data_IF_999881490051
#
_entry.id   IF_999881490051
#
_cell.length_a   1.000
_cell.length_b   1.000
_cell.length_c   1.000
_cell.angle_alpha   90.00
_cell.angle_beta   90.00
_cell.angle_gamma   90.00
#
_symmetry.space_group_name_H-M   'P 1'
#
loop_
_entity.id
_entity.type
_entity.pdbx_description
1 polymer ?
#
# COMPACT_ATOMS: atom_id res chain seq x y z
N UNK A 1 7.23 14.77 -3.44
CA UNK A 1 5.49 14.38 -3.43
C UNK A 1 5.49 13.45 -4.60
N UNK A 2 4.44 12.65 -3.52
CA UNK A 2 4.01 11.56 -4.73
C UNK A 2 3.26 11.72 -6.39
N UNK A 3 2.84 12.85 -6.35
CA UNK A 3 2.35 13.21 -7.82
C UNK A 3 3.51 13.72 -8.58
N UNK A 4 4.99 13.75 -8.13
CA UNK A 4 6.00 13.92 -8.82
C UNK A 4 7.19 13.10 -9.04
N UNK A 5 6.60 11.95 -8.56
CA UNK A 5 7.38 10.69 -8.47
C UNK A 5 7.89 10.02 -9.89
N UNK A 6 8.80 9.79 -10.31
CA UNK A 6 8.90 8.72 -11.48
C UNK A 6 9.21 7.69 -11.66
N UNK A 7 9.40 6.81 -12.42
CA UNK A 7 8.98 5.18 -12.06
C UNK A 7 9.83 4.83 -10.86
N UNK A 8 10.99 4.65 -11.13
CA UNK A 8 12.20 4.17 -10.27
C UNK A 8 11.85 5.47 -8.49
N UNK A 9 10.86 6.25 -8.40
CA UNK A 9 10.78 6.71 -7.19
C UNK A 9 9.08 6.06 -6.95
N UNK A 10 8.61 5.54 -7.52
CA UNK A 10 7.39 5.36 -7.07
C UNK A 10 7.80 3.61 -7.09
N UNK A 11 8.43 2.85 -7.53
CA UNK A 11 8.92 2.01 -7.06
C UNK A 11 9.53 1.75 -5.36
N UNK A 12 10.45 2.98 -5.57
CA UNK A 12 11.05 2.71 -3.75
C UNK A 12 10.08 3.27 -2.93
N UNK A 13 8.71 4.05 -3.49
CA UNK A 13 7.44 4.94 -2.63
C UNK A 13 6.81 3.55 -1.88
N UNK A 14 6.24 2.36 -2.97
CA UNK A 14 5.89 1.41 -2.44
C UNK A 14 6.63 0.54 -1.97
N UNK A 15 7.59 0.47 -1.95
CA UNK A 15 8.34 -0.87 -0.72
C UNK A 15 8.70 0.16 0.04
N UNK A 16 9.10 1.15 0.88
CA UNK A 16 8.81 2.14 2.18
C UNK A 16 7.52 2.13 2.57
N UNK A 17 6.36 2.17 1.93
CA UNK A 17 5.01 1.76 2.50
C UNK A 17 5.00 0.15 2.93
N UNK A 18 5.19 -0.45 1.77
CA UNK A 18 5.35 -1.98 2.74
C UNK A 18 5.80 -2.11 3.57
N UNK A 19 7.59 -1.59 3.71
CA UNK A 19 7.80 -2.00 4.78
C UNK A 19 7.09 -1.41 6.19
N UNK A 20 6.68 -0.18 5.96
CA UNK A 20 5.71 0.44 7.10
C UNK A 20 4.78 -0.58 7.67
N UNK A 21 3.95 -0.91 6.58
CA UNK A 21 2.81 -2.02 6.91
C UNK A 21 3.22 -3.38 7.52
N UNK A 22 4.72 -3.51 7.45
CA UNK A 22 4.66 -5.01 8.12
C UNK A 22 5.07 -4.35 9.32
N UNK A 23 5.57 -3.51 9.86
CA UNK A 23 5.57 -2.81 11.08
C UNK A 23 4.81 -1.76 11.88
N UNK A 24 3.46 -2.80 11.61
CA UNK A 24 2.27 -2.16 12.10
C UNK A 24 1.58 -2.43 13.33
N UNK A 25 2.24 -3.39 14.36
CA UNK A 25 2.07 -3.78 15.40
C UNK A 25 1.52 -3.17 16.58
N UNK A 26 1.57 -1.66 16.65
CA UNK A 26 1.09 -0.48 17.21
C UNK A 26 0.27 0.61 16.60
N UNK A 27 -0.38 0.10 15.16
CA UNK A 27 -0.93 1.24 14.37
C UNK A 27 -2.15 1.33 14.98
N UNK A 28 -2.67 2.85 15.16
CA UNK A 28 -3.84 2.87 16.11
C UNK A 28 -4.34 3.21 14.47
N UNK A 29 -6.47 3.36 15.14
CA UNK A 29 -7.20 3.79 13.25
C UNK A 29 -6.41 4.90 12.40
N UNK A 30 -6.26 6.00 13.53
CA UNK A 30 -5.73 6.91 12.30
C UNK A 30 -4.58 6.83 11.66
N UNK A 31 -3.54 5.70 11.76
CA UNK A 31 -2.61 5.25 11.36
C UNK A 31 -3.10 4.44 9.89
N UNK A 32 -4.02 3.38 9.91
CA UNK A 32 -4.89 2.77 8.98
C UNK A 32 -5.40 3.75 7.86
N UNK A 33 -5.89 4.90 8.51
CA UNK A 33 -6.27 5.75 7.39
C UNK A 33 -5.26 6.31 7.04
N UNK A 34 -4.30 7.10 7.63
CA UNK A 34 -3.43 7.46 7.04
C UNK A 34 -2.55 6.89 6.00
N UNK A 35 -2.56 5.15 6.21
CA UNK A 35 -1.48 4.20 5.44
C UNK A 35 -2.71 4.36 4.04
N UNK A 36 -4.22 4.05 3.93
CA UNK A 36 -5.14 4.21 2.91
C UNK A 36 -5.37 5.38 1.78
N UNK A 37 -4.56 6.50 2.76
CA UNK A 37 -4.51 7.71 2.00
C UNK A 37 -3.02 8.11 1.08
N UNK A 38 -2.04 7.52 1.41
CA UNK A 38 -1.32 7.12 0.95
C UNK A 38 -1.08 6.20 -0.20
N UNK A 39 -1.47 5.21 -0.04
CA UNK A 39 -1.88 3.86 -0.94
C UNK A 39 -2.12 4.44 -1.96
N UNK A 40 -3.71 5.30 -2.07
CA UNK A 40 -4.39 5.76 -3.22
C UNK A 40 -3.79 6.59 -3.56
N UNK A 41 -3.18 7.56 -2.96
CA UNK A 41 -1.53 8.45 -3.59
C UNK A 41 -0.95 8.15 -4.47
N UNK A 42 -0.60 6.92 -4.22
CA UNK A 42 0.57 6.15 -5.05
C UNK A 42 0.10 5.21 -6.29
N UNK A 43 -1.33 4.56 -5.97
CA UNK A 43 -2.04 4.21 -6.67
C UNK A 43 -2.42 5.13 -8.14
N UNK A 44 -2.76 6.72 -7.61
CA UNK A 44 -2.90 7.31 -8.73
C UNK A 44 -2.14 7.47 -9.64
N UNK A 45 -0.59 7.38 -8.80
CA UNK A 45 0.47 7.84 -9.85
C UNK A 45 0.68 7.02 -10.52
N UNK A 46 1.15 5.50 -10.04
CA UNK A 46 1.24 4.40 -10.54
C UNK A 46 0.11 4.30 -12.20
N UNK A 47 -1.13 4.67 -12.22
CA UNK A 47 -2.00 4.84 -13.24
C UNK A 47 -1.61 5.67 -14.16
N UNK A 48 -0.78 6.81 -13.51
CA UNK A 48 -0.40 7.89 -14.69
C UNK A 48 1.09 7.48 -15.31
N UNK A 49 1.58 6.19 -14.91
CA UNK A 49 3.31 6.16 -15.28
C UNK A 49 2.85 4.86 -15.86
N UNK A 50 1.62 4.11 -15.36
CA UNK A 50 2.21 2.51 -15.99
C UNK A 50 2.29 2.03 -17.59
N UNK A 51 2.18 3.14 -18.72
CA UNK A 51 2.60 2.85 -19.73
C UNK A 51 3.60 3.10 -20.31
N UNK A 52 4.90 3.75 -18.79
CA UNK A 52 6.17 3.95 -19.57
C UNK A 52 7.14 2.77 -18.21
N UNK A 53 6.14 1.95 -17.45
CA UNK A 53 6.49 1.07 -16.77
C UNK A 53 7.03 -0.31 -17.43
N UNK A 54 7.87 -1.03 -16.77
CA UNK A 54 8.32 -2.14 -17.53
C UNK A 54 7.39 -3.69 -16.86
N UNK A 55 7.07 -4.72 -17.64
CA UNK A 55 6.38 -5.59 -16.85
C UNK A 55 6.66 -6.03 -15.52
N UNK A 56 8.01 -5.87 -15.38
CA UNK A 56 8.66 -6.65 -14.33
C UNK A 56 8.06 -5.34 -13.23
N UNK A 57 8.62 -4.17 -13.25
CA UNK A 57 8.02 -3.02 -12.26
C UNK A 57 6.31 -2.73 -11.94
N UNK A 58 5.42 -3.17 -12.72
CA UNK A 58 4.30 -3.41 -12.58
C UNK A 58 3.37 -4.92 -11.61
N UNK A 59 4.66 -5.87 -12.36
CA UNK A 59 4.11 -6.57 -11.51
C UNK A 59 4.51 -6.68 -9.56
N UNK A 60 5.80 -5.93 -9.55
CA UNK A 60 6.15 -5.52 -8.51
C UNK A 60 5.22 -4.71 -7.85
N UNK A 61 4.76 -3.81 -8.25
CA UNK A 61 3.83 -2.71 -7.46
C UNK A 61 2.76 -3.45 -7.29
N UNK A 62 1.84 -4.48 -8.33
CA UNK A 62 0.87 -5.19 -8.09
C UNK A 62 1.02 -6.22 -6.59
N UNK A 63 2.12 -6.80 -6.32
CA UNK A 63 2.22 -7.78 -5.85
C UNK A 63 2.48 -7.02 -4.13
N UNK A 64 2.72 -5.42 -4.26
CA UNK A 64 2.96 -5.09 -2.46
C UNK A 64 1.23 -4.27 -2.65
N UNK A 65 0.75 -4.00 -3.59
CA UNK A 65 -0.78 -3.35 -3.43
C UNK A 65 -1.44 -4.78 -2.69
N UNK A 66 -1.53 -5.81 -3.57
CA UNK A 66 -1.61 -6.99 -2.94
C UNK A 66 -1.65 -7.50 -1.16
N UNK A 67 -0.34 -7.54 -0.95
CA UNK A 67 0.17 -7.21 0.41
C UNK A 67 -0.64 -6.60 0.75
N UNK A 68 -0.85 -5.61 0.94
CA UNK A 68 -1.63 -4.68 1.65
C UNK A 68 -3.24 -4.85 1.79
N UNK A 69 -3.82 -5.08 0.70
CA UNK A 69 -4.99 -5.57 0.86
C UNK A 69 -5.05 -7.25 1.77
N UNK A 70 -4.38 -7.69 1.37
CA UNK A 70 -4.63 -9.05 2.36
C UNK A 70 -4.18 -8.61 4.29
N UNK A 71 -3.47 -7.61 4.50
CA UNK A 71 -3.01 -7.46 5.59
C UNK A 71 -4.51 -6.81 6.42
N UNK A 72 -4.62 -5.69 5.46
CA UNK A 72 -6.13 -5.43 5.69
C UNK A 72 -7.16 -6.38 5.66
N UNK A 73 -7.58 -6.99 4.94
CA UNK A 73 -8.32 -7.96 5.26
C UNK A 73 -8.44 -8.77 6.46
N UNK A 74 -7.08 -9.02 6.72
CA UNK A 74 -6.46 -9.97 7.61
C UNK A 74 -7.17 -9.16 9.12
N UNK A 75 -6.62 -8.01 9.38
CA UNK A 75 -7.41 -7.15 10.49
C UNK A 75 -8.62 -6.65 10.14
N UNK A 76 -9.43 -6.68 9.67
CA UNK A 76 -10.53 -6.52 9.57
C UNK A 76 -11.65 -7.77 10.05
N UNK A 77 -11.16 -8.87 9.88
CA UNK A 77 -11.68 -9.91 9.68
C UNK A 77 -11.81 -10.63 11.83
N UNK A 78 -10.33 -10.19 12.11
CA UNK A 78 -9.48 -10.02 13.25
C UNK A 78 -10.25 -9.20 13.83
N UNK A 79 -10.93 -7.91 14.01
CA UNK A 79 -11.46 -6.80 14.57
C UNK A 79 -13.37 -8.06 14.96
N UNK A 80 -13.74 -8.24 13.34
CA UNK A 80 -15.17 -8.44 13.40
C UNK A 80 -15.11 -9.66 15.03
N UNK A 81 -14.27 -10.65 14.33
CA UNK A 81 -14.38 -11.99 15.65
C UNK A 81 -13.94 -11.61 17.10
N UNK A 82 -13.21 -10.03 17.25
CA UNK A 82 -13.11 -9.64 18.58
C UNK A 82 -14.39 -8.82 19.10
N UNK A 83 -15.25 -8.19 18.11
CA UNK A 83 -16.56 -7.88 18.36
C UNK A 83 -17.88 -8.90 19.15
N UNK A 84 -17.22 -10.17 18.19
CA UNK A 84 -18.65 -10.96 18.71
C UNK A 84 -17.96 -12.08 19.91
N UNK A 85 -16.99 -12.09 20.44
CA UNK A 85 -16.86 -12.43 21.32
C UNK A 85 -17.03 -11.31 23.00
#
# INVERSE_FOLDING_TARGET
MVATLTGTGLLDAYARFTDRVRDRQNWKPADWAMASAVLSSLNTRYEQLRGTLSLDDKLTIRSQQAEYQAVRTARQLSDQVSDKL
#
